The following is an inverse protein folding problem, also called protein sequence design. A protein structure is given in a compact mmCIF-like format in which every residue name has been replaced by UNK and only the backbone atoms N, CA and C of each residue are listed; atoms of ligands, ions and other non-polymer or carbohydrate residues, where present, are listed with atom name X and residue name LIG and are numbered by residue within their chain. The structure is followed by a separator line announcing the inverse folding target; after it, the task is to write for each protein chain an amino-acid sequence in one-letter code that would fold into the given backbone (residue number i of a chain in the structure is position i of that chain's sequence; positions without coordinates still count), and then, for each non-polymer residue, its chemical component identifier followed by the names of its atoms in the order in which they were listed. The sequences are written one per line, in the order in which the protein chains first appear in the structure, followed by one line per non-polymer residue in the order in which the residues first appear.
data_IF_493898413661
#
_entry.id   IF_493898413661
#
_cell.length_a   1.000
_cell.length_b   1.000
_cell.length_c   1.000
_cell.angle_alpha   90.00
_cell.angle_beta   90.00
_cell.angle_gamma   90.00
#
_symmetry.space_group_name_H-M   'P 1'
#
loop_
_entity.id
_entity.type
_entity.pdbx_description
1 polymer ?
#
# COMPACT_ATOMS: atom_id res chain seq x y z
N UNK A 1 -10.55 21.12 10.43
CA UNK A 1 -9.99 20.62 11.60
C UNK A 1 -9.68 18.77 11.52
N UNK A 2 -10.73 17.98 10.79
CA UNK A 2 -10.13 16.86 10.07
C UNK A 2 -9.63 16.68 9.18
N UNK A 3 -8.92 17.21 8.43
CA UNK A 3 -7.84 17.10 7.28
C UNK A 3 -6.83 17.33 8.00
N UNK A 4 -6.37 18.55 9.16
CA UNK A 4 -5.12 18.48 10.03
C UNK A 4 -4.76 17.21 10.61
N UNK A 5 -5.74 16.81 11.40
CA UNK A 5 -5.84 15.54 12.01
C UNK A 5 -5.24 14.43 10.85
N UNK A 6 -6.15 14.24 9.94
CA UNK A 6 -5.90 12.86 9.24
C UNK A 6 -4.56 13.06 8.29
N UNK A 7 -4.07 14.16 7.91
CA UNK A 7 -2.94 14.44 6.76
C UNK A 7 -1.78 15.30 7.54
N UNK A 8 -1.71 15.96 8.94
CA UNK A 8 -0.26 16.05 9.79
C UNK A 8 -0.20 14.84 10.54
N UNK A 9 -0.97 14.73 11.79
CA UNK A 9 -0.85 14.50 12.92
C UNK A 9 -0.58 13.07 12.80
N UNK A 10 -1.57 12.20 12.04
CA UNK A 10 -2.15 11.04 11.82
C UNK A 10 -0.88 10.44 11.36
N UNK A 11 -0.15 10.68 9.89
CA UNK A 11 1.11 10.53 9.60
C UNK A 11 2.74 10.38 10.06
N UNK A 12 2.56 11.29 11.05
CA UNK A 12 3.68 11.00 12.17
C UNK A 12 3.31 10.26 13.15
N UNK A 13 2.44 9.67 13.56
CA UNK A 13 1.62 8.77 14.55
C UNK A 13 1.95 7.50 13.94
N UNK A 14 1.75 6.94 12.70
CA UNK A 14 1.89 6.12 12.03
C UNK A 14 2.84 5.44 11.90
N UNK A 15 3.95 6.43 11.82
CA UNK A 15 5.33 6.64 11.29
C UNK A 15 6.07 6.28 12.65
N UNK A 16 5.92 6.92 13.69
CA UNK A 16 6.32 6.57 15.10
C UNK A 16 5.88 5.25 15.57
N UNK A 17 4.73 4.78 15.73
CA UNK A 17 4.64 3.04 15.69
C UNK A 17 5.24 2.77 15.14
N UNK A 18 4.94 2.34 13.46
CA UNK A 18 5.71 1.56 12.49
C UNK A 18 7.30 1.53 13.20
N UNK A 19 8.23 2.74 13.34
CA UNK A 19 9.48 2.61 14.45
C UNK A 19 9.51 1.94 15.24
N UNK A 20 9.36 2.96 16.02
CA UNK A 20 9.23 2.67 17.71
C UNK A 20 8.87 1.18 17.86
N UNK A 21 7.84 0.75 17.55
CA UNK A 21 7.40 -0.78 18.07
C UNK A 21 7.82 -1.54 17.70
N UNK A 22 7.83 -1.29 16.27
CA UNK A 22 8.71 -2.53 15.39
C UNK A 22 10.19 -2.73 16.01
N UNK A 23 11.01 -1.76 16.35
CA UNK A 23 12.32 -1.59 17.12
C UNK A 23 12.33 -2.39 18.31
N UNK A 24 10.86 -2.21 19.17
CA UNK A 24 10.37 -3.06 20.79
C UNK A 24 10.12 -4.37 20.39
N UNK A 25 9.59 -4.42 19.29
CA UNK A 25 8.79 -6.10 19.09
C UNK A 25 10.11 -6.59 18.41
N UNK A 26 11.53 -6.59 18.08
CA UNK A 26 12.46 -6.90 17.00
C UNK A 26 13.47 -7.53 18.40
N UNK A 27 13.37 -6.76 19.05
CA UNK A 27 14.50 -7.13 20.42
C UNK A 27 14.26 -6.89 21.35
N UNK A 28 12.52 -7.21 21.82
CA UNK A 28 12.33 -7.89 22.78
C UNK A 28 11.18 -9.55 22.72
N UNK A 29 11.00 -9.26 21.57
CA UNK A 29 10.34 -10.40 20.62
C UNK A 29 10.33 -10.94 19.74
N UNK A 30 11.52 -11.13 19.52
CA UNK A 30 12.34 -11.86 18.09
C UNK A 30 11.70 -12.26 17.60
N UNK A 31 11.22 -13.88 18.34
CA UNK A 31 10.58 -14.70 17.72
C UNK A 31 9.06 -14.80 16.92
N UNK A 32 8.46 -13.48 17.34
CA UNK A 32 7.06 -13.22 16.68
C UNK A 32 7.26 -11.98 15.52
N UNK A 33 9.09 -12.33 15.28
CA UNK A 33 9.05 -11.34 13.85
C UNK A 33 9.38 -12.73 12.42
N UNK A 34 7.89 -13.10 12.07
CA UNK A 34 8.19 -13.76 11.26
C UNK A 34 7.13 -13.88 10.08
N UNK A 35 7.61 -14.30 8.72
CA UNK A 35 6.30 -14.33 7.55
C UNK A 35 5.42 -14.93 8.51
N UNK A 36 5.09 -16.28 9.60
CA UNK A 36 3.97 -16.69 9.51
C UNK A 36 3.55 -17.48 8.40
N UNK A 37 4.36 -18.18 7.74
CA UNK A 37 4.02 -18.91 6.67
C UNK A 37 3.07 -20.14 6.73
N UNK A 38 2.05 -20.16 6.00
CA UNK A 38 1.17 -21.33 6.19
C UNK A 38 0.98 -22.45 5.18
N UNK A 39 2.38 -22.30 4.54
CA UNK A 39 2.45 -23.16 3.17
C UNK A 39 2.40 -24.46 3.07
N UNK A 40 2.93 -24.87 4.55
CA UNK A 40 2.95 -26.07 4.85
C UNK A 40 1.95 -27.21 4.66
N UNK A 41 0.74 -26.27 5.69
CA UNK A 41 -0.68 -26.58 5.70
C UNK A 41 -1.49 -26.90 4.18
N UNK A 42 -0.73 -25.94 3.14
CA UNK A 42 -1.83 -26.06 1.77
C UNK A 42 -1.23 -25.34 0.90
N UNK A 43 -0.66 -25.85 0.11
CA UNK A 43 0.56 -25.08 -1.04
C UNK A 43 0.04 -24.55 -2.32
N UNK A 44 -0.81 -26.09 -2.85
CA UNK A 44 -1.58 -25.34 -4.37
C UNK A 44 -2.34 -24.66 -4.42
N UNK A 45 -3.05 -24.03 -3.70
CA UNK A 45 -3.64 -23.02 -3.86
C UNK A 45 -2.50 -21.05 -3.13
N UNK A 46 -2.16 -21.78 -2.83
CA UNK A 46 -0.59 -20.47 -1.83
C UNK A 46 -0.26 -20.26 -3.37
N UNK A 47 0.17 -21.00 -4.18
CA UNK A 47 1.24 -19.99 -5.15
C UNK A 47 0.66 -19.34 -6.21
N UNK A 48 -0.79 -19.70 -6.35
CA UNK A 48 -1.38 -18.77 -7.06
C UNK A 48 -2.31 -17.33 -6.94
N UNK A 49 -2.06 -17.27 -5.09
CA UNK A 49 -2.31 -16.24 -4.68
C UNK A 49 -1.13 -15.76 -4.22
N UNK A 50 0.05 -15.70 -3.82
CA UNK A 50 1.02 -15.90 -3.71
C UNK A 50 2.39 -14.99 -4.18
N UNK A 51 2.16 -15.27 -5.48
CA UNK A 51 3.21 -15.07 -6.43
C UNK A 51 2.36 -13.79 -7.23
N UNK A 52 0.87 -13.66 -7.64
CA UNK A 52 0.73 -12.79 -8.30
C UNK A 52 0.29 -11.51 -7.24
N UNK A 53 0.25 -11.66 -6.30
CA UNK A 53 0.18 -10.61 -4.72
C UNK A 53 1.01 -9.99 -4.86
N UNK A 54 2.45 -10.65 -4.70
CA UNK A 54 4.04 -9.92 -4.49
C UNK A 54 4.92 -9.47 -5.68
N UNK A 55 4.63 -10.35 -6.86
CA UNK A 55 4.97 -9.65 -8.25
C UNK A 55 4.19 -8.47 -8.27
N UNK A 56 3.11 -8.15 -8.24
CA UNK A 56 2.24 -7.05 -8.36
C UNK A 56 2.88 -5.42 -7.34
N UNK A 57 2.18 -6.18 -5.83
CA UNK A 57 2.03 -4.87 -4.94
C UNK A 57 3.97 -4.65 -4.86
N UNK A 58 5.35 -5.47 -5.36
CA UNK A 58 6.13 -4.89 -4.78
C UNK A 58 6.30 -4.08 -6.11
N UNK A 59 6.14 -4.04 -7.26
CA UNK A 59 6.25 -3.63 -8.28
C UNK A 59 5.39 -1.94 -8.72
N UNK A 60 4.14 -2.31 -7.46
CA UNK A 60 3.19 -1.06 -7.44
C UNK A 60 3.81 -0.24 -6.38
N UNK A 61 4.49 -1.15 -5.48
CA UNK A 61 4.98 -0.07 -4.26
C UNK A 61 6.20 0.62 -4.72
N UNK A 62 6.71 -0.04 -5.36
CA UNK A 62 8.40 0.48 -6.35
C UNK A 62 7.77 1.59 -7.10
N UNK A 63 7.50 1.39 -8.11
CA UNK A 63 6.69 2.71 -8.77
C UNK A 63 6.11 4.11 -7.83
N UNK A 64 5.47 3.63 -6.78
CA UNK A 64 5.04 4.85 -5.84
C UNK A 64 7.19 5.46 -5.20
N UNK A 65 7.59 4.88 -4.45
CA UNK A 65 8.95 5.10 -4.20
C UNK A 65 9.90 5.68 -4.91
N UNK A 66 9.69 4.84 -6.13
CA UNK A 66 10.87 5.62 -7.45
C UNK A 66 10.33 7.03 -7.94
N UNK A 67 8.86 7.63 -8.37
CA UNK A 67 8.10 8.67 -8.44
C UNK A 67 8.46 9.57 -7.06
N UNK A 68 8.12 9.22 -6.07
CA UNK A 68 8.23 10.27 -4.80
C UNK A 68 9.90 10.77 -4.43
N UNK A 69 11.28 9.83 -4.82
CA UNK A 69 12.31 10.32 -5.15
C UNK A 69 12.91 10.93 -6.37
N UNK A 70 11.92 11.07 -7.63
CA UNK A 70 12.63 11.10 -8.60
C UNK A 70 10.96 11.81 -9.42
N UNK A 71 10.60 12.32 -9.07
CA UNK A 71 9.13 13.27 -10.02
C UNK A 71 9.56 13.70 -10.90
N UNK A 72 10.79 14.48 -10.81
CA UNK A 72 10.95 15.28 -12.51
C UNK A 72 11.09 14.67 -13.56
N UNK A 73 12.11 13.28 -13.35
CA UNK A 73 12.65 12.54 -14.29
C UNK A 73 11.39 11.68 -14.45
N UNK A 74 10.19 11.53 -13.68
CA UNK A 74 8.84 11.03 -14.51
C UNK A 74 8.19 12.01 -15.35
N UNK A 75 8.15 13.32 -14.83
CA UNK A 75 7.61 13.97 -15.35
C UNK A 75 7.82 13.95 -17.08
N UNK A 76 9.27 14.53 -16.84
CA UNK A 76 10.04 13.74 -18.32
C UNK A 76 9.79 13.30 -19.02
N UNK A 77 9.91 11.91 -18.72
CA UNK A 77 9.44 10.56 -19.10
C UNK A 77 8.06 10.64 -19.87
N UNK A 78 7.30 11.30 -18.79
CA UNK A 78 5.56 11.00 -19.58
C UNK A 78 5.49 12.31 -20.36
N UNK A 79 5.97 13.38 -20.81
CA UNK A 79 6.03 13.82 -21.64
C UNK A 79 6.23 13.41 -23.43
N UNK A 80 6.21 12.38 -23.45
CA UNK A 80 6.00 11.08 -24.60
C UNK A 80 4.62 10.56 -24.34
N UNK A 81 3.85 11.11 -25.64
CA UNK A 81 2.39 10.27 -25.20
C UNK A 81 2.51 8.77 -24.97
N UNK A 82 3.38 7.81 -25.90
CA UNK A 82 3.39 6.22 -25.36
C UNK A 82 3.96 5.91 -24.84
N UNK A 83 4.95 6.66 -23.99
CA UNK A 83 5.52 6.38 -22.45
C UNK A 83 4.98 6.34 -21.13
N UNK A 84 3.83 7.52 -21.14
CA UNK A 84 2.53 7.61 -20.43
C UNK A 84 1.74 6.62 -20.14
N UNK A 85 1.43 6.12 -21.40
CA UNK A 85 0.40 4.76 -21.44
C UNK A 85 0.83 3.94 -21.44
N UNK A 86 2.41 3.51 -21.67
CA UNK A 86 2.71 2.21 -21.51
C UNK A 86 2.98 2.56 -19.46
N UNK A 87 3.08 3.36 -19.12
CA UNK A 87 3.46 3.61 -17.57
C UNK A 87 2.09 3.07 -16.29
N UNK A 88 0.90 4.09 -17.20
CA UNK A 88 -0.40 3.91 -16.92
C UNK A 88 -0.68 2.64 -16.81
N UNK A 89 -1.06 1.87 -18.03
CA UNK A 89 -1.25 1.00 -18.30
C UNK A 89 -0.39 -0.55 -17.32
N UNK A 90 0.62 -0.36 -17.33
CA UNK A 90 1.98 -1.24 -16.96
C UNK A 90 1.78 -1.42 -15.53
N UNK A 91 1.27 0.00 -14.72
CA UNK A 91 0.94 0.06 -13.22
C UNK A 91 -0.65 -0.62 -12.97
N UNK A 92 -1.62 -0.08 -13.50
CA UNK A 92 -2.86 -0.48 -13.72
C UNK A 92 -2.62 -2.43 -13.58
N UNK A 93 -2.06 -2.55 -14.12
CA UNK A 93 -2.06 -4.20 -15.05
C UNK A 93 -1.67 -4.94 -13.73
N UNK A 94 -0.33 -4.24 -13.19
CA UNK A 94 0.16 -4.84 -11.81
C UNK A 94 -0.53 -5.23 -10.72
N UNK A 95 -1.31 -3.52 -10.46
CA UNK A 95 -2.11 -3.82 -9.23
C UNK A 95 -3.12 -4.37 -9.43
N UNK A 96 -3.71 -4.88 -10.65
CA UNK A 96 -4.73 -5.65 -10.72
C UNK A 96 -3.92 -7.38 -10.83
N UNK A 97 -3.47 -7.73 -10.81
CA UNK A 97 -2.26 -8.60 -10.50
C UNK A 97 -2.39 -9.12 -9.28
N UNK A 98 -2.06 -7.42 -8.69
CA UNK A 98 -1.71 -8.03 -7.34
C UNK A 98 -2.89 -7.67 -6.33
N UNK A 99 -4.38 -7.27 -7.03
CA UNK A 99 -5.54 -7.35 -6.18
C UNK A 99 -6.36 -9.19 -6.73
N UNK A 100 -5.96 -9.79 -7.81
CA UNK A 100 -6.22 -11.21 -7.78
C UNK A 100 -5.72 -12.02 -7.04
N UNK A 101 -4.16 -11.63 -6.64
CA UNK A 101 -3.67 -12.52 -5.51
C UNK A 101 -4.17 -12.53 -4.61
N UNK A 102 -4.15 -10.79 -4.28
CA UNK A 102 -4.69 -10.93 -2.52
C UNK A 102 -6.14 -11.61 -2.60
N UNK A 103 -6.88 -11.46 -3.30
CA UNK A 103 -8.53 -12.06 -3.45
C UNK A 103 -8.08 -13.60 -3.49
N UNK A 104 -7.71 -14.30 -4.42
CA UNK A 104 -7.16 -15.37 -4.33
C UNK A 104 -6.82 -16.04 -2.97
N UNK A 105 -5.41 -15.43 -1.47
CA UNK A 105 -5.32 -15.75 -0.48
C UNK A 105 -6.43 -15.48 0.15
N UNK A 106 -7.33 -14.39 0.36
CA UNK A 106 -8.17 -13.99 1.42
C UNK A 106 -9.70 -15.42 0.69
N UNK A 107 -9.98 -15.88 -0.43
CA UNK A 107 -10.30 -16.97 -0.61
C UNK A 107 -9.65 -18.30 0.00
N UNK A 108 -8.44 -18.68 -0.24
CA UNK A 108 -7.64 -19.37 0.71
C UNK A 108 -7.81 -19.99 2.11
N UNK A 109 -8.00 -18.52 2.42
CA UNK A 109 -7.62 -18.50 4.07
C UNK A 109 -9.31 -18.84 4.51
N UNK A 110 -10.44 -18.28 3.99
CA UNK A 110 -11.33 -18.06 4.71
C UNK A 110 -12.33 -20.08 3.91
N UNK A 111 -11.78 -20.10 2.58
CA UNK A 111 -12.26 -22.07 2.60
C UNK A 111 -11.44 -22.65 2.86
N UNK A 112 -9.96 -23.03 3.42
CA UNK A 112 -9.64 -23.73 3.85
C UNK A 112 -9.32 -23.82 5.39
N UNK A 113 -10.10 -25.02 6.00
CA UNK A 113 -10.31 -25.67 7.19
C UNK A 113 -8.80 -25.09 8.44
N UNK A 114 -7.88 -26.12 7.37
CA UNK A 114 -6.71 -26.03 8.05
C UNK A 114 -5.58 -24.72 8.29
N UNK A 115 -6.10 -23.95 7.59
CA UNK A 115 -5.36 -22.42 7.44
C UNK A 115 -6.13 -21.61 8.27
N UNK A 116 -7.90 -21.97 7.96
CA UNK A 116 -8.71 -21.27 9.30
C UNK A 116 -8.05 -21.30 10.57
N UNK A 117 -7.82 -22.95 10.70
CA UNK A 117 -7.18 -22.56 12.51
C UNK A 117 -6.38 -22.14 12.92
N UNK A 118 -5.51 -22.08 12.27
CA UNK A 118 -4.38 -21.15 12.91
C UNK A 118 -4.24 -19.47 12.17
N UNK A 119 -5.27 -18.78 11.90
CA UNK A 119 -5.48 -17.79 11.23
C UNK A 119 -5.95 -17.25 12.83
N UNK A 120 -5.04 -15.72 12.76
CA UNK A 120 -5.48 -15.01 13.89
C UNK A 120 -6.54 -13.86 12.90
N UNK A 121 -7.34 -12.78 14.49
CA UNK A 121 -7.64 -11.89 13.81
C UNK A 121 -7.40 -10.81 13.18
N UNK A 122 -5.80 -10.14 13.72
CA UNK A 122 -5.07 -9.91 13.02
C UNK A 122 -4.47 -10.00 11.41
N UNK A 123 -4.56 -11.29 11.03
CA UNK A 123 -4.60 -11.62 9.97
C UNK A 123 -5.94 -11.23 8.66
N UNK A 124 -6.72 -11.60 9.65
CA UNK A 124 -8.38 -11.36 8.99
C UNK A 124 -8.50 -9.27 8.65
N UNK A 125 -7.68 -8.86 9.91
CA UNK A 125 -7.41 -7.24 9.45
C UNK A 125 -6.99 -6.84 9.01
N UNK A 126 -5.65 -7.36 8.40
CA UNK A 126 -4.78 -6.73 7.78
C UNK A 126 -4.76 -6.96 6.41
N UNK A 127 -5.61 -8.23 6.03
CA UNK A 127 -6.14 -8.97 4.59
C UNK A 127 -7.26 -7.69 3.80
N UNK A 128 -8.20 -7.26 4.81
CA UNK A 128 -8.89 -6.61 4.90
C UNK A 128 -8.88 -5.13 4.76
N UNK A 129 -7.42 -4.81 4.97
CA UNK A 129 -7.21 -3.42 4.51
C UNK A 129 -6.11 -3.31 4.04
N UNK A 130 -5.62 -4.25 3.06
CA UNK A 130 -4.85 -4.63 1.85
C UNK A 130 -5.58 -5.00 1.17
N UNK A 131 -6.92 -5.41 1.30
CA UNK A 131 -7.93 -5.26 -0.08
C UNK A 131 -9.08 -4.03 -0.47
N UNK A 132 -8.71 -3.08 1.17
CA UNK A 132 -9.67 -2.01 0.59
C UNK A 132 -8.30 -1.07 0.15
N UNK A 133 -6.76 -1.21 0.63
CA UNK A 133 -5.68 -0.07 0.01
C UNK A 133 -5.77 -0.31 -1.67
N UNK A 134 -5.66 -1.80 -2.13
CA UNK A 134 -5.63 -2.07 -3.04
C UNK A 134 -6.73 -1.64 -4.07
N UNK A 135 -7.94 -2.31 -3.70
CA UNK A 135 -8.97 -1.35 -4.43
C UNK A 135 -9.20 -0.26 -4.72
N UNK A 136 -8.97 0.65 -3.70
CA UNK A 136 -8.65 1.81 -3.69
C UNK A 136 -7.84 2.60 -4.71
N UNK A 137 -6.77 1.56 -4.89
CA UNK A 137 -5.34 2.14 -5.69
C UNK A 137 -5.65 2.16 -7.13
N UNK A 138 -6.63 0.61 -7.45
CA UNK A 138 -7.12 0.21 -8.58
C UNK A 138 -8.36 1.35 -9.22
N UNK A 139 -9.39 1.32 -8.74
CA UNK A 139 -10.16 2.38 -8.59
C UNK A 139 -9.65 3.63 -9.13
N UNK A 140 -8.56 4.34 -8.11
CA UNK A 140 -8.17 5.27 -8.37
C UNK A 140 -7.53 5.32 -10.09
N UNK A 141 -6.76 4.55 -10.52
CA UNK A 141 -6.41 4.18 -11.30
C UNK A 141 -6.96 4.66 -12.39
N UNK A 142 -8.01 3.48 -12.48
CA UNK A 142 -9.62 3.70 -13.49
C UNK A 142 -10.19 4.93 -14.02
N UNK A 143 -10.46 5.80 -13.26
CA UNK A 143 -11.40 6.84 -12.85
C UNK A 143 -10.36 8.66 -13.04
N UNK A 144 -8.56 8.42 -12.48
CA UNK A 144 -8.09 9.64 -11.83
C UNK A 144 -7.08 9.53 -13.05
N UNK A 145 -7.54 9.36 -14.26
CA UNK A 145 -6.33 9.18 -15.29
C UNK A 145 -5.00 10.05 -15.12
N UNK A 146 -3.74 9.33 -15.50
CA UNK A 146 -2.59 10.02 -15.67
C UNK A 146 -2.36 10.03 -13.94
N UNK A 147 -2.27 8.71 -12.85
CA UNK A 147 -1.39 8.69 -12.16
C UNK A 147 -0.59 9.02 -11.33
N UNK A 148 0.62 8.87 -12.26
CA UNK A 148 2.29 9.17 -12.81
C UNK A 148 2.48 10.64 -12.25
N UNK A 149 1.06 11.02 -13.00
CA UNK A 149 1.92 12.82 -13.36
C UNK A 149 0.87 13.49 -12.31
N UNK A 150 -0.06 13.38 -11.80
CA UNK A 150 -0.71 14.29 -10.62
C UNK A 150 -0.39 13.32 -9.44
N UNK A 151 0.24 12.57 -9.40
CA UNK A 151 0.84 12.00 -8.12
C UNK A 151 1.99 12.51 -8.13
N UNK A 152 2.84 13.06 -9.25
CA UNK A 152 4.38 13.56 -8.94
C UNK A 152 4.28 14.87 -8.92
N UNK A 153 3.13 15.48 -8.77
CA UNK A 153 3.07 17.25 -8.80
C UNK A 153 2.13 17.39 -7.89
N UNK A 154 1.26 16.43 -6.92
CA UNK A 154 0.20 16.93 -5.81
C UNK A 154 0.59 16.27 -4.68
N UNK A 155 0.75 14.36 -4.59
CA UNK A 155 0.66 14.10 -3.76
C UNK A 155 2.39 13.97 -3.03
N UNK A 156 3.18 13.79 -4.33
CA UNK A 156 4.55 13.83 -3.86
C UNK A 156 5.02 15.38 -3.02
N UNK A 157 4.79 16.37 -3.45
CA UNK A 157 4.76 17.47 -2.80
C UNK A 157 4.20 17.23 -1.49
N UNK A 158 3.42 17.15 -0.94
CA UNK A 158 2.67 16.68 0.27
C UNK A 158 3.35 15.50 0.77
N UNK A 159 4.00 14.52 0.58
CA UNK A 159 4.54 13.80 1.50
C UNK A 159 5.87 14.23 1.57
N UNK A 160 6.27 14.94 0.64
CA UNK A 160 7.98 15.51 1.35
C UNK A 160 7.72 17.01 2.05
N UNK A 161 6.92 17.44 2.08
CA UNK A 161 6.32 18.02 3.65
C UNK A 161 6.33 17.67 4.73
N UNK A 162 5.90 16.25 4.58
CA UNK A 162 5.90 16.03 5.86
C UNK A 162 7.21 15.35 6.22
N UNK A 163 8.16 14.83 5.37
CA UNK A 163 9.47 14.32 5.36
C UNK A 163 10.00 15.86 5.85
N UNK A 164 9.89 16.85 5.34
CA UNK A 164 10.80 17.84 5.77
C UNK A 164 10.21 18.45 6.94
N UNK A 165 9.14 17.74 7.32
CA UNK A 165 8.72 18.86 8.87
C UNK A 165 8.28 19.96 9.15
N UNK A 166 7.56 20.61 7.21
CA UNK A 166 6.89 21.50 7.42
C UNK A 166 5.43 21.47 6.28
N UNK A 167 4.53 20.49 7.08
CA UNK A 167 3.38 19.78 6.50
C UNK A 167 2.75 21.04 5.79
N UNK A 168 1.99 20.62 4.47
CA UNK A 168 1.47 21.38 3.17
C UNK A 168 0.51 20.31 3.22
N UNK A 169 -0.67 20.84 3.15
CA UNK A 169 -1.78 20.23 2.94
C UNK A 169 -2.97 21.07 2.30
N UNK A 170 -2.40 22.41 1.66
CA UNK A 170 -3.02 22.96 0.74
C UNK A 170 -3.54 21.91 -0.74
N UNK A 171 -3.05 20.70 -1.06
CA UNK A 171 -3.44 20.30 -2.58
C UNK A 171 -4.17 18.73 -1.86
N UNK A 172 -4.15 18.31 -0.78
CA UNK A 172 -4.19 17.38 -0.09
C UNK A 172 -6.45 18.28 -0.15
N UNK A 173 -6.56 19.63 0.20
CA UNK A 173 -7.65 19.73 -0.02
C UNK A 173 -8.73 19.78 -0.84
N UNK A 174 -8.44 19.63 -2.50
CA UNK A 174 -9.15 19.27 -3.41
C UNK A 174 -8.94 18.00 -3.97
N UNK A 175 -8.20 17.20 -3.33
CA UNK A 175 -8.09 15.70 -3.66
C UNK A 175 -9.83 14.97 -3.59
N UNK A 176 -10.23 14.40 -4.29
CA UNK A 176 -11.37 13.29 -4.74
C UNK A 176 -11.07 12.45 -3.31
N UNK A 177 -12.25 12.09 -2.29
CA UNK A 177 -12.35 11.06 -1.51
C UNK A 177 -11.88 9.81 -1.46
N UNK A 178 -11.89 9.62 -2.99
CA UNK A 178 -11.09 7.89 -2.98
C UNK A 178 -9.58 8.49 -2.85
N UNK A 179 -8.94 9.10 -3.17
CA UNK A 179 -7.61 9.85 -3.00
C UNK A 179 -6.88 10.08 -1.70
N UNK A 180 -7.80 10.17 -0.75
CA UNK A 180 -7.90 10.74 0.29
C UNK A 180 -7.96 9.49 1.34
N UNK A 181 -8.77 8.71 0.80
CA UNK A 181 -9.08 7.12 1.45
C UNK A 181 -7.50 6.64 1.22
N UNK A 182 -7.37 6.35 -0.30
CA UNK A 182 -5.94 5.97 -0.78
C UNK A 182 -5.07 6.17 0.40
N UNK A 183 -4.64 7.50 0.66
CA UNK A 183 -4.08 8.03 1.38
C UNK A 183 -3.52 7.66 2.82
N UNK A 184 -4.79 8.22 3.83
CA UNK A 184 -5.21 7.58 4.77
C UNK A 184 -5.14 6.07 5.07
N UNK A 185 -5.25 5.26 4.20
CA UNK A 185 -5.56 3.43 4.41
C UNK A 185 -3.83 3.51 4.13
N UNK A 186 -3.17 3.91 3.08
CA UNK A 186 -1.33 3.60 3.36
C UNK A 186 -0.59 3.77 4.77
N UNK A 187 -0.91 5.40 5.23
CA UNK A 187 -0.79 5.32 6.58
C UNK A 187 -1.31 4.49 8.24
N UNK A 188 -2.18 4.28 8.05
CA UNK A 188 -3.30 3.45 8.28
C UNK A 188 -2.08 1.37 8.25
N UNK A 189 -1.91 1.17 7.24
CA UNK A 189 -1.05 -0.02 6.82
C UNK A 189 0.21 0.01 7.77
N UNK A 190 0.80 1.45 7.43
CA UNK A 190 2.22 2.15 8.41
C UNK A 190 1.82 2.25 9.55
N UNK A 191 1.19 2.40 10.21
CA UNK A 191 0.69 2.30 11.62
C UNK A 191 0.51 0.70 12.37
N UNK A 192 -0.41 0.10 11.29
CA UNK A 192 -0.59 -1.44 12.03
C UNK A 192 0.80 -2.03 12.01
N UNK A 193 1.47 -1.39 10.94
CA UNK A 193 3.16 -2.55 10.49
C UNK A 193 3.36 -3.39 12.00
N UNK A 194 3.58 -2.84 12.51
CA UNK A 194 4.34 -3.50 14.03
C UNK A 194 3.98 -4.28 14.64
N UNK A 195 2.40 -4.76 14.48
CA UNK A 195 1.30 -5.64 14.85
C UNK A 195 0.66 -6.36 13.98
N UNK A 196 1.51 -6.64 13.11
CA UNK A 196 1.08 -7.91 11.55
C UNK A 196 1.71 -8.41 11.50
N UNK A 197 1.71 -9.25 10.33
CA UNK A 197 3.11 -9.91 9.38
C UNK A 197 2.98 -9.22 8.12
N UNK A 198 3.45 -8.49 8.13
CA UNK A 198 3.96 -7.02 7.27
C UNK A 198 5.24 -6.92 8.08
#
# INVERSE_FOLDING_TARGET
MHDTLLFIYYPYVAFILAVVISFMRYVGRGFSYSSLSSQFLENRNLFYGSVPWHYGIIAVLTGHLVVFFIPGSLLEFNRVPWRLYALELTGLTLALFALVGLLNLIVRRLGNARIRAVTSPMDLILLALLLLQVGLGVETAIFYRWGSSWYAVSAVPYLRSLVLLHPDITQVAVWPLTIKLHVIGAFTLVAIFPFTRL
#
